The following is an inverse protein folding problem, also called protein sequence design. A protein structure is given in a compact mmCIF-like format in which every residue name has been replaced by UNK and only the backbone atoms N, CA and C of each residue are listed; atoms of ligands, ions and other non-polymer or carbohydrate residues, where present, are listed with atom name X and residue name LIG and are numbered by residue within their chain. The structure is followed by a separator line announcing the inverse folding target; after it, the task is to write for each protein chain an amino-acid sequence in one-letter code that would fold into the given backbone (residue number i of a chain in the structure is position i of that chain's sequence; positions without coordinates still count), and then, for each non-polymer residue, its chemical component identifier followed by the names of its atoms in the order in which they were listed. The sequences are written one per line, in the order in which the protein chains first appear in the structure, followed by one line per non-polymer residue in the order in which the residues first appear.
data_IF_376429194778
#
_entry.id   IF_376429194778
#
_cell.length_a   1.000
_cell.length_b   1.000
_cell.length_c   1.000
_cell.angle_alpha   90.00
_cell.angle_beta   90.00
_cell.angle_gamma   90.00
#
_symmetry.space_group_name_H-M   'P 1'
#
loop_
_entity.id
_entity.type
_entity.pdbx_description
1 polymer ?
#
# COMPACT_ATOMS: atom_id res chain seq x y z
N UNK A 1 8.93 31.43 30.02
CA UNK A 1 9.68 30.13 29.98
C UNK A 1 10.81 30.01 31.13
N UNK A 2 10.99 28.94 31.60
CA UNK A 2 11.97 29.25 32.53
C UNK A 2 13.47 28.89 31.85
N UNK A 3 14.54 29.51 33.03
CA UNK A 3 15.72 28.89 32.19
C UNK A 3 15.77 27.54 32.20
N UNK A 4 16.80 27.09 30.88
CA UNK A 4 17.37 26.08 30.65
C UNK A 4 18.56 25.42 31.74
N UNK A 5 18.91 26.16 32.89
CA UNK A 5 20.00 25.57 33.58
C UNK A 5 19.25 24.72 34.80
N UNK A 6 17.87 24.70 35.03
CA UNK A 6 17.32 24.17 35.97
C UNK A 6 17.27 22.32 35.18
N UNK A 7 17.70 21.65 35.59
CA UNK A 7 18.14 20.16 34.91
C UNK A 7 16.54 19.56 34.18
N UNK A 8 16.66 19.15 33.58
CA UNK A 8 15.25 18.53 32.79
C UNK A 8 14.09 17.79 33.59
N UNK A 9 14.82 17.23 34.85
CA UNK A 9 13.49 16.68 35.95
C UNK A 9 12.84 17.62 36.46
N UNK A 10 13.38 19.00 36.69
CA UNK A 10 12.93 20.25 37.37
C UNK A 10 11.11 20.51 37.15
N UNK A 11 11.06 20.33 35.83
CA UNK A 11 10.13 20.64 34.99
C UNK A 11 8.64 19.59 35.13
N UNK A 12 9.02 18.78 35.73
CA UNK A 12 7.97 17.65 36.16
C UNK A 12 7.57 17.63 36.91
N UNK A 13 6.11 17.27 37.72
CA UNK A 13 5.24 17.21 38.94
C UNK A 13 6.35 16.52 39.93
N UNK A 14 6.22 16.78 41.41
CA UNK A 14 7.27 15.93 42.66
C UNK A 14 6.67 14.86 42.17
N UNK A 15 5.60 13.99 42.46
CA UNK A 15 5.25 12.91 41.88
C UNK A 15 6.14 12.09 40.80
N UNK A 16 6.68 12.74 39.63
CA UNK A 16 6.95 12.13 38.81
C UNK A 16 8.72 12.24 39.20
N UNK A 17 9.11 13.04 39.80
CA UNK A 17 10.47 13.90 40.01
C UNK A 17 10.94 12.32 41.21
N UNK A 18 9.85 11.86 42.30
CA UNK A 18 10.23 10.71 43.07
C UNK A 18 10.18 9.81 42.10
N UNK A 19 9.59 9.29 41.37
CA UNK A 19 9.47 8.46 40.26
C UNK A 19 10.59 8.10 39.64
N UNK A 20 11.33 9.31 39.03
CA UNK A 20 12.11 9.39 38.15
C UNK A 20 13.46 9.84 39.18
N UNK A 21 14.13 9.60 40.28
CA UNK A 21 14.95 9.91 41.10
C UNK A 21 16.49 9.70 40.12
N UNK A 22 16.65 10.47 40.50
CA UNK A 22 18.09 10.73 40.37
C UNK A 22 19.07 8.91 40.33
N UNK A 23 19.98 8.68 39.97
CA UNK A 23 20.45 7.14 39.67
C UNK A 23 21.51 7.12 40.88
N UNK A 24 21.64 8.30 41.61
CA UNK A 24 22.64 8.42 42.76
C UNK A 24 21.87 8.67 43.85
N UNK A 25 20.47 8.77 44.11
CA UNK A 25 19.55 8.66 44.84
C UNK A 25 18.90 7.86 45.28
N UNK A 26 19.12 6.36 44.20
CA UNK A 26 18.67 5.51 44.91
C UNK A 26 19.64 4.36 45.79
N UNK A 27 19.53 4.53 46.70
CA UNK A 27 20.16 4.13 48.09
C UNK A 27 21.00 3.00 47.98
N UNK A 28 22.96 3.26 48.96
CA UNK A 28 23.80 1.46 48.66
C UNK A 28 24.31 1.83 47.41
N UNK A 29 25.67 2.48 47.44
CA UNK A 29 26.78 2.36 47.34
C UNK A 29 27.63 1.36 46.61
N UNK A 30 26.93 0.91 45.25
CA UNK A 30 28.58 0.18 44.80
C UNK A 30 28.75 0.66 43.06
N UNK A 31 27.92 1.51 42.58
CA UNK A 31 28.17 2.03 41.34
C UNK A 31 28.56 3.42 40.99
N UNK A 32 29.54 4.09 42.04
CA UNK A 32 30.18 5.42 41.47
C UNK A 32 31.17 5.01 40.49
N UNK A 33 30.94 5.61 39.19
CA UNK A 33 31.86 5.49 38.20
C UNK A 33 31.71 4.30 37.02
N UNK A 34 30.67 4.05 36.84
CA UNK A 34 30.28 2.90 35.57
C UNK A 34 29.08 3.96 34.62
N UNK A 35 29.84 3.70 33.27
CA UNK A 35 29.14 4.52 32.30
C UNK A 35 28.03 3.91 31.68
N UNK A 36 26.57 4.10 31.88
CA UNK A 36 25.36 3.65 30.81
C UNK A 36 25.08 4.62 29.73
N UNK A 37 24.38 3.73 28.89
CA UNK A 37 23.87 4.96 27.52
C UNK A 37 22.51 4.62 28.03
N UNK A 38 21.82 5.42 27.74
CA UNK A 38 19.84 5.35 27.66
C UNK A 38 19.91 5.74 26.36
N UNK A 39 18.59 4.92 25.67
CA UNK A 39 18.07 5.42 24.37
C UNK A 39 16.41 4.54 24.30
N UNK A 40 15.53 5.71 23.85
CA UNK A 40 14.51 5.67 23.40
C UNK A 40 14.19 4.61 21.91
N UNK A 41 13.11 3.35 22.49
CA UNK A 41 13.12 2.79 21.28
C UNK A 41 11.68 2.19 21.19
N UNK A 42 10.87 1.81 19.84
CA UNK A 42 9.42 1.13 20.24
C UNK A 42 9.70 -0.16 20.44
N UNK A 43 8.55 -0.12 21.27
CA UNK A 43 8.58 -1.90 21.93
C UNK A 43 7.41 -2.65 20.94
N UNK A 44 6.25 -2.35 20.71
CA UNK A 44 4.91 -3.23 19.54
C UNK A 44 4.74 -2.12 19.29
N UNK A 45 4.60 -2.08 18.00
CA UNK A 45 3.36 -0.73 16.92
C UNK A 45 2.32 -2.21 16.78
N UNK A 46 1.07 -1.83 17.29
CA UNK A 46 0.01 -2.26 16.98
C UNK A 46 -0.55 -1.63 15.67
N UNK A 47 -1.21 -2.33 14.70
CA UNK A 47 -1.51 -1.99 13.88
C UNK A 47 -2.83 -3.08 13.11
N UNK A 48 -3.75 -2.67 12.49
CA UNK A 48 -4.66 -3.75 11.89
C UNK A 48 -5.18 -2.64 10.40
N UNK A 49 -5.06 -4.37 9.49
CA UNK A 49 -5.31 -3.99 7.80
C UNK A 49 -6.81 -4.46 7.64
N UNK A 50 -7.56 -3.22 7.36
CA UNK A 50 -9.08 -3.44 6.92
C UNK A 50 -8.71 -3.56 5.32
N UNK A 51 -9.28 -4.64 4.80
CA UNK A 51 -9.73 -4.90 3.36
C UNK A 51 -11.42 -4.55 3.18
N UNK A 52 -11.28 -3.67 2.06
CA UNK A 52 -12.51 -3.22 1.58
C UNK A 52 -12.51 -3.54 0.18
N UNK A 53 -13.71 -3.27 -0.13
CA UNK A 53 -13.77 -3.95 -2.13
C UNK A 53 -13.16 -2.95 -2.93
N UNK A 54 -12.70 -1.42 -2.64
CA UNK A 54 -12.34 -0.38 -3.02
C UNK A 54 -11.35 0.59 -2.38
N UNK A 55 -10.04 -0.29 -1.17
CA UNK A 55 -9.61 0.04 -0.14
C UNK A 55 -8.93 -0.61 0.72
N UNK A 56 -7.73 -0.53 0.91
CA UNK A 56 -7.14 -1.11 2.25
C UNK A 56 -6.79 0.28 3.24
N UNK A 57 -7.51 0.04 4.18
CA UNK A 57 -7.49 0.95 5.23
C UNK A 57 -6.54 0.15 6.25
N UNK A 58 -5.00 1.10 6.52
CA UNK A 58 -4.59 1.07 7.48
C UNK A 58 -4.55 1.57 9.52
N UNK A 59 -4.77 1.14 10.25
CA UNK A 59 -5.44 1.41 11.49
C UNK A 59 -4.34 1.48 12.25
N UNK A 60 -3.38 2.37 12.44
CA UNK A 60 -2.08 2.68 13.08
C UNK A 60 -2.33 2.52 14.56
N UNK A 61 -2.62 1.98 15.78
CA UNK A 61 -2.77 2.15 16.82
C UNK A 61 -1.68 2.68 17.74
N UNK A 62 -1.90 2.78 19.12
CA UNK A 62 -1.09 3.09 20.12
C UNK A 62 0.50 3.05 20.29
N UNK A 63 1.59 3.22 20.10
CA UNK A 63 2.48 3.16 19.70
C UNK A 63 3.44 2.93 21.22
N UNK A 64 3.89 1.84 21.62
CA UNK A 64 4.57 1.81 23.57
C UNK A 64 5.61 2.22 23.07
N UNK A 65 6.59 3.41 23.63
CA UNK A 65 8.16 3.77 23.66
C UNK A 65 8.63 3.03 24.95
N UNK A 66 9.83 2.35 24.53
CA UNK A 66 10.43 1.95 25.95
C UNK A 66 11.67 2.48 26.11
N UNK A 67 12.37 2.95 27.54
CA UNK A 67 13.70 3.04 27.12
C UNK A 67 14.48 2.26 28.23
N UNK A 68 15.66 1.89 26.98
CA UNK A 68 16.89 1.04 26.97
C UNK A 68 17.98 1.45 28.22
N UNK A 69 18.35 0.40 28.53
CA UNK A 69 19.76 0.58 29.13
C UNK A 69 20.72 -0.19 28.68
N UNK A 70 22.12 0.05 28.88
CA UNK A 70 23.09 -0.52 28.15
C UNK A 70 24.17 -0.41 29.14
N UNK A 71 25.37 -1.00 29.87
CA UNK A 71 26.19 -1.13 30.60
C UNK A 71 27.72 -0.60 29.53
N UNK A 72 28.43 0.63 29.62
CA UNK A 72 29.83 0.74 28.46
C UNK A 72 30.71 0.30 29.37
N UNK A 73 31.67 -0.43 29.13
CA UNK A 73 33.19 -0.70 29.65
C UNK A 73 33.95 -0.43 28.95
N UNK A 74 35.30 0.42 29.20
CA UNK A 74 36.66 0.42 28.45
C UNK A 74 36.85 -0.24 27.98
N UNK A 75 37.04 -0.97 26.81
CA UNK A 75 38.11 -1.45 25.60
C UNK A 75 39.58 -1.45 26.28
N UNK A 76 40.60 -2.21 25.40
CA UNK A 76 41.96 -1.56 25.59
C UNK A 76 42.82 -0.88 24.90
N UNK A 77 41.67 -0.07 24.25
CA UNK A 77 42.24 1.41 23.71
C UNK A 77 41.65 2.30 24.73
N UNK A 78 40.85 2.05 25.58
CA UNK A 78 40.15 2.87 26.35
C UNK A 78 39.27 3.64 26.17
N UNK A 79 38.45 2.86 25.13
CA UNK A 79 37.27 3.52 24.49
C UNK A 79 35.44 2.92 24.68
N UNK A 80 34.32 3.66 25.43
CA UNK A 80 33.86 2.67 25.88
C UNK A 80 32.75 2.81 24.65
N UNK A 81 32.42 1.37 24.97
CA UNK A 81 31.68 -0.09 24.15
C UNK A 81 30.95 -0.63 24.80
N UNK A 82 30.01 -1.09 24.42
CA UNK A 82 29.11 -1.70 25.05
C UNK A 82 29.28 -3.21 25.09
N UNK A 83 28.72 -3.37 26.83
CA UNK A 83 29.15 -4.92 27.67
C UNK A 83 28.46 -6.13 27.24
N UNK A 84 28.84 -6.89 26.23
CA UNK A 84 28.27 -7.94 25.72
C UNK A 84 28.09 -9.27 26.94
N UNK A 85 27.91 -8.60 28.02
CA UNK A 85 28.43 -9.70 29.17
C UNK A 85 26.75 -9.10 30.37
N UNK A 86 25.52 -8.38 29.71
CA UNK A 86 24.54 -8.25 30.49
C UNK A 86 24.34 -9.08 32.06
N UNK A 87 24.99 -8.97 32.57
CA UNK A 87 24.62 -10.19 33.66
C UNK A 87 23.51 -10.05 34.73
N UNK A 88 22.45 -11.09 34.58
CA UNK A 88 21.19 -10.65 35.38
C UNK A 88 21.31 -9.38 37.00
N UNK A 89 22.34 -9.16 37.31
CA UNK A 89 22.00 -8.06 38.68
C UNK A 89 22.19 -6.49 37.85
N UNK A 90 22.51 -6.67 36.78
CA UNK A 90 22.10 -5.16 36.08
C UNK A 90 20.42 -5.18 35.78
N UNK A 91 18.82 -6.15 35.73
CA UNK A 91 17.84 -6.01 36.23
C UNK A 91 17.15 -5.33 37.08
N UNK A 92 18.32 -5.20 38.35
CA UNK A 92 17.64 -4.27 39.36
C UNK A 92 18.56 -3.30 39.54
N UNK A 93 19.32 -2.99 38.96
CA UNK A 93 20.83 -1.74 38.94
C UNK A 93 19.33 -0.56 38.82
N UNK A 94 20.23 0.67 39.69
CA UNK A 94 19.34 1.76 39.45
C UNK A 94 18.84 2.56 38.29
N UNK A 95 19.93 2.08 37.18
CA UNK A 95 19.65 2.58 35.72
C UNK A 95 18.77 1.82 35.22
N UNK A 96 18.54 0.47 35.69
CA UNK A 96 17.45 -0.27 35.59
C UNK A 96 15.90 0.05 35.79
N UNK A 97 16.03 0.16 37.28
CA UNK A 97 15.03 1.25 38.04
C UNK A 97 14.34 2.60 37.19
N UNK A 98 15.34 3.47 36.85
CA UNK A 98 15.57 4.30 35.58
C UNK A 98 14.41 4.12 34.57
N UNK A 99 15.03 3.60 34.00
CA UNK A 99 14.66 3.02 32.87
C UNK A 99 13.42 2.69 32.55
N UNK A 100 13.19 1.46 33.70
CA UNK A 100 11.72 0.90 34.22
C UNK A 100 10.60 2.28 34.46
N UNK A 101 10.80 3.20 35.03
CA UNK A 101 10.14 4.30 35.67
C UNK A 101 10.22 4.95 34.11
N UNK A 102 10.77 5.20 33.56
CA UNK A 102 10.81 6.14 32.63
C UNK A 102 9.72 5.92 31.64
N UNK A 103 10.11 4.23 31.40
CA UNK A 103 9.12 3.63 30.37
C UNK A 103 7.49 3.92 31.03
N UNK A 104 7.42 3.45 32.41
CA UNK A 104 6.32 3.36 32.54
C UNK A 104 4.98 4.23 32.79
N UNK A 105 5.81 5.49 33.28
CA UNK A 105 5.41 6.83 32.82
C UNK A 105 5.68 7.64 31.87
N UNK A 106 6.18 7.18 30.45
CA UNK A 106 6.27 8.29 29.31
C UNK A 106 5.64 9.03 29.14
N UNK A 107 4.21 8.53 28.62
CA UNK A 107 3.52 9.34 27.96
C UNK A 107 3.01 10.67 29.06
N UNK A 108 2.95 10.13 30.49
CA UNK A 108 2.81 11.14 31.45
C UNK A 108 4.25 12.63 31.62
N UNK A 109 5.19 11.99 31.21
CA UNK A 109 6.11 12.63 30.90
C UNK A 109 6.39 13.31 29.53
N UNK A 110 5.84 13.18 28.33
CA UNK A 110 5.72 13.29 26.72
C UNK A 110 4.94 14.56 27.55
N UNK A 111 3.36 14.75 28.32
CA UNK A 111 2.48 15.67 28.54
C UNK A 111 3.60 17.35 29.08
N UNK A 112 4.93 17.09 29.88
CA UNK A 112 5.83 17.83 29.85
C UNK A 112 7.40 18.19 28.42
N UNK A 113 7.02 17.51 27.49
CA UNK A 113 8.17 16.89 27.17
C UNK A 113 7.92 16.62 25.34
N UNK A 114 6.64 17.60 24.47
CA UNK A 114 6.15 17.00 23.26
C UNK A 114 7.05 16.69 22.55
N UNK A 115 7.73 16.33 22.63
CA UNK A 115 9.09 16.12 21.80
C UNK A 115 9.36 14.71 21.86
N UNK A 116 8.66 13.93 23.35
CA UNK A 116 8.39 12.33 23.30
C UNK A 116 7.22 11.81 22.42
N UNK A 117 6.39 12.81 23.11
CA UNK A 117 5.10 12.38 22.27
C UNK A 117 5.37 12.24 20.30
N UNK A 118 5.92 13.79 19.96
CA UNK A 118 6.45 13.51 18.73
C UNK A 118 6.80 12.02 17.67
N UNK A 119 7.93 12.04 19.13
CA UNK A 119 8.32 10.24 18.27
C UNK A 119 7.75 9.42 18.34
N UNK A 120 6.01 9.18 19.09
CA UNK A 120 5.56 8.23 18.95
C UNK A 120 4.79 8.34 17.76
N UNK A 121 4.42 9.71 17.24
CA UNK A 121 3.57 9.90 16.00
C UNK A 121 4.70 9.78 14.82
N UNK A 122 6.00 9.99 14.86
CA UNK A 122 7.14 9.91 13.92
C UNK A 122 7.17 8.75 13.88
N UNK A 123 7.02 7.46 14.51
CA UNK A 123 6.96 5.98 14.39
C UNK A 123 6.08 5.76 13.48
N UNK A 124 5.00 6.22 14.00
CA UNK A 124 3.80 5.95 13.20
C UNK A 124 3.50 6.39 11.73
N UNK A 125 4.32 7.19 11.18
CA UNK A 125 4.42 7.85 10.11
C UNK A 125 5.41 6.50 9.52
N UNK A 126 6.26 6.83 10.16
CA UNK A 126 7.91 6.27 9.56
C UNK A 126 7.31 4.37 9.25
N UNK A 127 6.05 4.22 9.67
CA UNK A 127 4.82 2.78 9.68
C UNK A 127 4.49 2.46 8.15
N UNK A 128 3.09 3.80 8.48
CA UNK A 128 2.69 4.39 7.37
C UNK A 128 3.44 3.96 5.88
N UNK A 129 4.47 5.16 5.86
CA UNK A 129 5.54 4.41 4.87
C UNK A 129 6.33 3.77 4.00
N UNK A 130 6.47 2.81 4.99
CA UNK A 130 7.09 1.57 4.92
C UNK A 130 5.58 0.67 4.30
N UNK A 131 4.57 0.94 4.74
CA UNK A 131 3.53 0.25 4.06
C UNK A 131 3.03 0.76 2.85
N UNK A 132 2.90 2.00 2.60
CA UNK A 132 3.25 2.30 1.50
C UNK A 132 3.94 1.77 0.09
N UNK A 133 5.29 2.26 0.71
CA UNK A 133 6.23 1.18 -0.25
C UNK A 133 5.77 -0.08 -0.34
N UNK A 134 5.74 -0.64 0.54
CA UNK A 134 5.60 -2.27 0.35
C UNK A 134 4.12 -2.22 -0.83
N UNK A 135 3.10 -1.57 -0.42
CA UNK A 135 1.59 -1.46 -1.77
C UNK A 135 2.41 -1.12 -3.09
N UNK A 136 3.06 0.12 -3.18
CA UNK A 136 3.64 0.22 -4.33
C UNK A 136 4.67 -0.61 -4.89
N UNK A 137 5.41 -0.90 -4.10
CA UNK A 137 6.19 -2.50 -4.81
C UNK A 137 5.24 -3.60 -5.76
N UNK A 138 4.33 -3.84 -4.83
CA UNK A 138 3.03 -5.41 -5.57
C UNK A 138 2.47 -4.36 -6.45
N UNK A 139 2.24 -2.60 -6.74
CA UNK A 139 1.38 -2.55 -7.65
C UNK A 139 2.62 -2.20 -8.72
N UNK A 140 4.13 -1.99 -8.76
CA UNK A 140 4.97 -1.61 -9.49
C UNK A 140 5.53 -2.91 -10.45
N UNK A 141 5.32 -4.11 -9.79
CA UNK A 141 5.94 -5.71 -10.07
C UNK A 141 5.17 -5.69 -11.40
N UNK A 142 3.50 -5.35 -11.94
CA UNK A 142 3.07 -5.77 -12.56
C UNK A 142 3.67 -5.45 -14.05
N UNK A 143 4.23 -6.81 -14.78
CA UNK A 143 4.88 -6.93 -15.39
C UNK A 143 3.53 -6.70 -16.83
N UNK A 144 4.06 -6.06 -17.74
CA UNK A 144 3.64 -6.42 -18.96
C UNK A 144 2.89 -7.72 -19.41
N UNK A 145 3.33 -8.66 -18.93
CA UNK A 145 2.95 -10.11 -19.58
C UNK A 145 1.50 -10.31 -18.49
N UNK A 146 1.75 -9.67 -16.99
CA UNK A 146 0.47 -10.05 -16.43
C UNK A 146 -0.62 -9.41 -16.45
N UNK A 147 -0.51 -7.91 -17.83
CA UNK A 147 -1.59 -7.07 -18.07
C UNK A 147 -1.55 -7.82 -19.16
N UNK A 148 -0.94 -8.32 -19.76
CA UNK A 148 -1.24 -9.84 -21.09
C UNK A 148 -2.33 -10.68 -20.55
N UNK A 149 -2.01 -11.45 -19.84
CA UNK A 149 -2.54 -12.60 -19.26
C UNK A 149 -3.75 -11.91 -18.83
N UNK A 150 -3.72 -10.72 -17.63
CA UNK A 150 -5.65 -10.38 -17.85
C UNK A 150 -6.24 -10.10 -19.19
N UNK A 151 -5.36 -9.64 -20.45
CA UNK A 151 -6.34 -9.18 -21.46
C UNK A 151 -7.35 -10.49 -22.11
N UNK A 152 -5.76 -11.42 -22.00
CA UNK A 152 -6.32 -12.68 -22.88
C UNK A 152 -7.48 -13.89 -22.04
N UNK A 153 -6.92 -13.53 -20.31
CA UNK A 153 -7.91 -14.56 -19.62
C UNK A 153 -9.38 -13.33 -19.61
N UNK A 154 -9.72 -12.47 -19.72
CA UNK A 154 -10.89 -11.39 -20.07
C UNK A 154 -11.22 -12.00 -21.03
N UNK A 155 -10.63 -12.12 -22.78
CA UNK A 155 -10.98 -12.55 -23.71
C UNK A 155 -11.56 -14.00 -23.77
N UNK A 156 -10.94 -14.92 -22.92
CA UNK A 156 -11.54 -16.60 -22.84
C UNK A 156 -13.02 -16.71 -21.90
N UNK A 157 -13.01 -15.46 -21.19
CA UNK A 157 -14.22 -15.50 -21.01
C UNK A 157 -15.56 -15.42 -21.84
N UNK A 158 -15.13 -14.34 -22.92
CA UNK A 158 -16.28 -13.90 -24.40
C UNK A 158 -16.66 -14.88 -24.90
N UNK A 159 -16.43 -16.39 -24.26
CA UNK A 159 -16.87 -17.11 -24.97
C UNK A 159 -18.19 -17.05 -26.36
N UNK A 160 -18.87 -16.88 -25.60
CA UNK A 160 -20.18 -16.15 -27.06
C UNK A 160 -20.22 -14.36 -26.64
N UNK A 161 -19.54 -14.36 -27.67
CA UNK A 161 -19.36 -12.78 -27.53
C UNK A 161 -20.13 -12.47 -29.42
N UNK A 162 -21.28 -12.15 -29.40
CA UNK A 162 -21.88 -11.97 -30.57
C UNK A 162 -21.30 -10.36 -31.46
N UNK A 163 -20.71 -10.12 -31.97
CA UNK A 163 -20.53 -9.01 -32.89
C UNK A 163 -21.57 -8.62 -33.46
N UNK A 164 -22.02 -7.65 -33.75
CA UNK A 164 -23.02 -7.05 -34.47
C UNK A 164 -22.47 -7.08 -35.90
N UNK A 165 -21.91 -7.96 -35.95
CA UNK A 165 -21.74 -8.42 -37.66
C UNK A 165 -22.75 -8.35 -38.57
N UNK A 166 -22.44 -8.72 -39.97
CA UNK A 166 -23.79 -9.61 -40.35
C UNK A 166 -23.69 -10.65 -40.58
N UNK A 167 -22.66 -11.69 -40.43
CA UNK A 167 -22.59 -12.89 -40.60
C UNK A 167 -23.45 -13.24 -38.60
N UNK A 168 -23.17 -12.68 -37.34
CA UNK A 168 -24.11 -12.91 -36.39
C UNK A 168 -25.80 -12.45 -36.69
N UNK A 169 -25.43 -11.40 -37.60
CA UNK A 169 -27.13 -11.11 -37.88
C UNK A 169 -28.21 -12.16 -38.47
N UNK A 170 -27.63 -12.57 -39.77
CA UNK A 170 -27.87 -13.51 -40.71
C UNK A 170 -28.14 -15.20 -39.65
N UNK A 171 -26.89 -15.39 -38.52
CA UNK A 171 -26.74 -16.16 -37.69
C UNK A 171 -27.86 -16.12 -37.26
N UNK A 172 -28.28 -15.43 -36.40
CA UNK A 172 -29.61 -15.26 -35.49
C UNK A 172 -30.75 -15.20 -36.12
N UNK A 173 -30.94 -14.48 -37.08
CA UNK A 173 -32.20 -14.92 -38.27
C UNK A 173 -32.74 -16.10 -38.31
N UNK A 174 -31.40 -16.52 -39.34
CA UNK A 174 -31.95 -18.67 -39.34
C UNK A 174 -32.28 -18.98 -38.14
N UNK A 175 -31.72 -19.00 -36.86
CA UNK A 175 -31.89 -19.81 -35.91
C UNK A 175 -33.23 -19.33 -35.59
N UNK A 176 -33.82 -17.94 -35.80
CA UNK A 176 -35.16 -17.49 -35.58
C UNK A 176 -35.95 -17.65 -36.16
N UNK A 177 -35.94 -18.64 -37.63
CA UNK A 177 -36.38 -18.84 -38.30
C UNK A 177 -36.79 -20.21 -37.75
N UNK A 178 -35.49 -20.86 -37.61
CA UNK A 178 -35.77 -22.34 -37.16
C UNK A 178 -36.18 -22.73 -35.99
N UNK A 179 -36.10 -21.97 -35.30
CA UNK A 179 -36.89 -22.60 -33.54
C UNK A 179 -38.55 -22.21 -33.76
N UNK A 180 -38.93 -21.31 -34.83
CA UNK A 180 -40.34 -21.58 -34.92
C UNK A 180 -40.93 -22.04 -36.23
N UNK A 181 -40.08 -23.05 -36.78
CA UNK A 181 -40.32 -23.92 -37.90
C UNK A 181 -40.89 -23.30 -39.37
N UNK A 182 -40.22 -22.01 -39.33
CA UNK A 182 -40.52 -21.14 -40.37
C UNK A 182 -39.69 -21.36 -41.62
N UNK A 183 -40.05 -21.42 -42.88
CA UNK A 183 -38.81 -21.72 -44.20
C UNK A 183 -38.34 -20.09 -44.52
N UNK A 184 -37.18 -19.86 -44.61
CA UNK A 184 -36.89 -18.88 -45.18
C UNK A 184 -37.13 -18.19 -46.79
N UNK A 185 -37.55 -19.46 -46.75
CA UNK A 185 -38.18 -18.89 -48.54
C UNK A 185 -39.80 -18.36 -48.64
N UNK A 186 -40.28 -18.50 -47.35
CA UNK A 186 -41.85 -18.00 -47.09
C UNK A 186 -42.28 -16.62 -46.62
N UNK A 187 -40.94 -15.78 -45.84
CA UNK A 187 -40.54 -14.62 -45.02
C UNK A 187 -40.63 -13.90 -46.32
N UNK A 188 -41.68 -12.66 -46.47
CA UNK A 188 -41.55 -11.58 -47.05
C UNK A 188 -40.42 -10.82 -46.83
N UNK A 189 -39.56 -10.52 -48.32
CA UNK A 189 -38.47 -9.80 -47.92
C UNK A 189 -38.33 -8.58 -47.27
N UNK A 190 -39.39 -7.73 -47.18
CA UNK A 190 -39.74 -6.76 -46.12
C UNK A 190 -39.64 -7.02 -44.76
N UNK A 191 -40.21 -8.12 -44.18
CA UNK A 191 -40.65 -8.33 -43.02
C UNK A 191 -39.22 -9.30 -42.71
N UNK A 192 -38.55 -9.86 -43.55
CA UNK A 192 -37.03 -10.10 -43.05
C UNK A 192 -35.87 -9.28 -43.08
N UNK A 193 -35.86 -8.33 -43.97
CA UNK A 193 -35.11 -6.85 -43.88
C UNK A 193 -35.82 -6.12 -42.39
N UNK A 194 -36.48 -5.94 -42.05
CA UNK A 194 -37.00 -5.52 -40.61
C UNK A 194 -36.70 -6.48 -39.55
N UNK A 195 -36.96 -7.57 -40.00
CA UNK A 195 -36.59 -8.65 -38.51
C UNK A 195 -34.92 -8.65 -38.53
N UNK A 196 -33.95 -8.48 -39.23
CA UNK A 196 -32.62 -8.54 -39.91
C UNK A 196 -31.90 -7.09 -38.99
N UNK A 197 -32.61 -6.19 -38.96
CA UNK A 197 -32.09 -4.59 -38.67
C UNK A 197 -32.73 -4.53 -36.68
N UNK A 198 -33.62 -5.22 -36.78
CA UNK A 198 -34.41 -5.33 -35.19
C UNK A 198 -33.40 -6.28 -34.23
N UNK A 199 -32.70 -7.32 -34.94
CA UNK A 199 -31.67 -8.06 -34.40
C UNK A 199 -30.45 -7.56 -34.63
N UNK A 200 -30.06 -6.87 -35.30
CA UNK A 200 -28.88 -6.10 -35.40
C UNK A 200 -28.61 -5.04 -34.28
N UNK A 201 -29.93 -4.03 -34.16
CA UNK A 201 -30.14 -3.45 -32.97
C UNK A 201 -29.86 -3.40 -31.88
N UNK A 202 -30.64 -5.27 -31.49
CA UNK A 202 -30.20 -5.84 -30.31
C UNK A 202 -28.82 -6.35 -30.02
N UNK A 203 -27.88 -6.63 -31.18
CA UNK A 203 -26.94 -7.07 -31.10
C UNK A 203 -26.02 -5.85 -30.43
N UNK A 204 -26.06 -4.91 -31.43
CA UNK A 204 -25.66 -3.31 -31.11
C UNK A 204 -25.46 -3.18 -29.78
N UNK A 205 -27.06 -3.02 -28.99
CA UNK A 205 -27.59 -2.63 -27.75
C UNK A 205 -26.03 -3.78 -26.64
N UNK A 206 -26.50 -5.02 -26.90
CA UNK A 206 -25.52 -5.68 -26.22
C UNK A 206 -23.70 -5.80 -25.94
N UNK A 207 -23.45 -5.79 -27.43
CA UNK A 207 -22.35 -4.86 -27.79
C UNK A 207 -21.67 -3.94 -26.78
N UNK A 208 -22.42 -2.94 -27.28
CA UNK A 208 -22.41 -1.77 -26.69
C UNK A 208 -22.36 -1.53 -24.62
N UNK A 209 -22.94 -2.58 -24.24
CA UNK A 209 -22.96 -2.76 -22.59
C UNK A 209 -21.51 -3.59 -22.64
N UNK A 210 -21.25 -4.48 -23.07
CA UNK A 210 -20.06 -5.39 -22.87
C UNK A 210 -19.00 -4.26 -23.20
N UNK A 211 -18.92 -3.43 -24.04
CA UNK A 211 -18.02 -2.75 -24.53
C UNK A 211 -17.48 -1.82 -23.27
N UNK A 212 -18.67 -0.99 -22.36
CA UNK A 212 -19.16 -0.67 -21.30
C UNK A 212 -18.38 -1.45 -19.97
N UNK A 213 -18.76 -2.09 -19.95
CA UNK A 213 -18.28 -3.14 -18.50
C UNK A 213 -16.87 -3.43 -18.70
N UNK A 214 -16.35 -3.74 -19.80
CA UNK A 214 -14.71 -3.97 -19.93
C UNK A 214 -14.41 -3.08 -19.87
N UNK A 215 -14.93 -1.85 -21.01
CA UNK A 215 -14.14 -0.48 -20.38
C UNK A 215 -13.94 -0.04 -18.63
N UNK A 216 -15.30 -0.06 -18.38
CA UNK A 216 -15.03 -0.16 -16.58
C UNK A 216 -14.11 -0.84 -16.05
N UNK A 217 -13.76 -2.11 -16.47
CA UNK A 217 -13.00 -3.11 -15.76
C UNK A 217 -11.79 -2.49 -16.19
N UNK A 218 -11.00 -2.12 -16.98
CA UNK A 218 -9.63 -2.15 -17.63
C UNK A 218 -9.52 -0.50 -16.82
N UNK A 219 -10.30 0.00 -16.67
CA UNK A 219 -9.70 2.01 -16.36
C UNK A 219 -9.81 1.29 -14.78
N UNK A 220 -10.63 0.52 -14.02
CA UNK A 220 -10.13 0.10 -12.61
C UNK A 220 -8.94 -0.19 -12.51
N UNK A 221 -8.90 -1.36 -13.46
CA UNK A 221 -7.16 -2.23 -13.40
C UNK A 221 -6.45 -1.30 -13.55
N UNK A 222 -6.25 -0.09 -14.58
CA UNK A 222 -5.66 0.89 -15.02
C UNK A 222 -5.20 2.05 -13.94
N UNK A 223 -5.80 2.03 -12.89
CA UNK A 223 -6.30 3.33 -12.09
C UNK A 223 -6.37 4.65 -13.46
N UNK A 224 -7.09 4.77 -14.13
CA UNK A 224 -7.06 5.45 -15.07
C UNK A 224 -8.60 6.58 -15.12
N UNK A 225 -8.77 7.48 -15.16
CA UNK A 225 -10.01 8.26 -15.66
C UNK A 225 -10.23 8.42 -17.02
N UNK A 226 -8.92 7.72 -17.93
CA UNK A 226 -9.29 8.30 -19.41
C UNK A 226 -10.50 6.85 -19.92
N UNK A 227 -11.68 7.31 -19.84
CA UNK A 227 -13.07 6.09 -20.24
C UNK A 227 -13.01 6.00 -21.77
N UNK A 228 -12.89 7.42 -22.21
CA UNK A 228 -13.07 7.68 -23.65
C UNK A 228 -12.31 6.65 -24.66
N UNK A 229 -10.67 6.84 -24.10
CA UNK A 229 -9.28 6.20 -24.93
C UNK A 229 -9.45 5.05 -24.83
N UNK A 230 -9.59 4.67 -23.29
CA UNK A 230 -10.28 3.12 -22.93
C UNK A 230 -11.27 2.45 -23.63
N UNK A 231 -12.13 3.14 -24.22
CA UNK A 231 -13.28 2.24 -24.92
C UNK A 231 -13.11 2.37 -26.20
N UNK A 232 -12.57 3.06 -26.82
CA UNK A 232 -12.24 2.98 -28.26
C UNK A 232 -10.73 1.64 -28.08
N UNK A 233 -9.56 1.73 -27.41
CA UNK A 233 -9.18 0.55 -27.37
C UNK A 233 -9.67 -1.11 -27.19
N UNK A 234 -10.55 -1.01 -26.11
CA UNK A 234 -11.35 -2.24 -25.91
C UNK A 234 -12.50 -2.47 -27.06
N UNK A 235 -12.95 -1.31 -27.98
CA UNK A 235 -13.65 -2.00 -29.25
C UNK A 235 -12.96 -2.11 -29.83
N UNK A 236 -11.46 -1.45 -30.33
CA UNK A 236 -10.75 -2.32 -31.47
C UNK A 236 -10.04 -3.27 -31.20
N UNK A 237 -9.82 -3.77 -30.02
CA UNK A 237 -9.60 -5.04 -29.49
C UNK A 237 -11.07 -6.30 -29.90
N UNK A 238 -11.81 -6.10 -29.34
CA UNK A 238 -12.58 -7.05 -29.53
C UNK A 238 -13.03 -7.58 -30.92
N UNK A 239 -12.78 -6.06 -32.12
CA UNK A 239 -12.79 -6.41 -33.22
C UNK A 239 -11.69 -7.27 -33.52
N UNK A 240 -10.34 -7.84 -33.37
CA UNK A 240 -10.22 -8.87 -33.12
C UNK A 240 -8.69 -8.64 -33.92
N UNK A 241 -8.18 -7.46 -34.13
CA UNK A 241 -6.82 -7.50 -34.51
C UNK A 241 -5.86 -7.50 -33.51
N UNK A 242 -4.43 -8.32 -34.02
CA UNK A 242 -3.51 -8.83 -32.91
C UNK A 242 -2.92 -7.13 -32.79
N UNK A 243 -2.88 -6.44 -33.41
CA UNK A 243 -2.03 -4.99 -33.10
C UNK A 243 -2.62 -4.44 -32.07
N UNK A 244 -3.77 -4.95 -31.90
CA UNK A 244 -4.77 -3.70 -30.69
C UNK A 244 -5.07 -4.43 -29.12
N UNK A 245 -4.37 -6.05 -29.50
CA UNK A 245 -4.27 -6.28 -28.30
C UNK A 245 -3.21 -5.91 -27.50
N UNK A 246 -1.80 -5.54 -27.93
CA UNK A 246 -0.75 -4.68 -27.56
C UNK A 246 -1.04 -3.15 -27.81
N UNK A 247 -1.75 -2.33 -28.22
CA UNK A 247 -2.18 -0.94 -28.10
C UNK A 247 -2.76 -0.83 -26.41
N UNK A 248 -3.90 -1.91 -26.82
CA UNK A 248 -4.23 -2.13 -24.91
C UNK A 248 -3.08 -2.33 -23.63
N UNK A 249 -2.54 -3.34 -24.27
CA UNK A 249 -1.53 -3.57 -23.10
C UNK A 249 -0.84 -2.74 -22.68
N UNK A 250 -0.34 -1.82 -23.76
CA UNK A 250 0.65 -0.54 -23.72
C UNK A 250 0.01 0.65 -23.59
N UNK A 251 -1.13 1.06 -23.57
CA UNK A 251 -2.47 1.79 -22.98
C UNK A 251 -2.48 1.51 -21.59
N UNK A 252 -2.80 0.17 -21.09
CA UNK A 252 -2.82 0.00 -19.83
C UNK A 252 -1.89 0.16 -18.63
N UNK A 253 -0.54 -0.11 -19.69
CA UNK A 253 0.80 -0.24 -18.84
C UNK A 253 1.27 1.03 -18.32
N UNK A 254 1.26 2.08 -19.50
CA UNK A 254 1.47 3.53 -19.73
C UNK A 254 0.78 4.12 -18.64
N UNK A 255 -0.69 4.13 -18.11
CA UNK A 255 -1.34 4.70 -17.32
C UNK A 255 -0.81 3.81 -16.11
N UNK A 256 -0.88 3.06 -15.83
CA UNK A 256 -0.25 2.25 -14.36
C UNK A 256 1.19 3.06 -14.24
N UNK A 257 2.13 3.22 -14.94
CA UNK A 257 3.23 4.05 -15.13
C UNK A 257 3.02 5.46 -14.52
N UNK A 258 1.96 6.14 -14.89
CA UNK A 258 1.86 7.31 -14.68
C UNK A 258 1.23 7.60 -13.51
N UNK A 259 0.09 6.58 -12.92
CA UNK A 259 -0.42 6.55 -11.18
C UNK A 259 0.99 6.70 -10.64
N UNK A 260 1.74 5.35 -10.99
CA UNK A 260 3.18 5.26 -9.99
C UNK A 260 4.19 6.73 -10.07
N UNK A 261 4.19 7.41 -11.29
CA UNK A 261 4.45 8.67 -11.12
C UNK A 261 4.21 9.17 -10.45
N UNK A 262 2.66 9.64 -10.49
CA UNK A 262 1.54 10.42 -9.45
C UNK A 262 1.97 10.02 -7.81
N UNK A 263 2.04 8.85 -7.69
CA UNK A 263 2.39 8.24 -6.03
C UNK A 263 3.74 8.08 -5.47
N UNK A 264 4.68 8.21 -6.72
CA UNK A 264 5.94 8.38 -6.14
C UNK A 264 6.50 9.88 -5.78
N UNK A 265 6.19 10.85 -6.38
CA UNK A 265 6.88 12.02 -5.96
C UNK A 265 6.31 12.63 -4.56
N UNK A 266 4.68 12.33 -3.90
CA UNK A 266 4.48 12.41 -2.58
C UNK A 266 5.52 11.53 -1.81
N UNK A 267 5.70 9.99 -1.98
CA UNK A 267 6.42 9.52 -1.39
C UNK A 267 7.66 9.44 -0.99
N UNK A 268 8.29 10.68 -2.01
CA UNK A 268 10.17 10.70 -2.30
C UNK A 268 10.07 12.32 -1.37
N UNK A 269 8.93 13.16 -1.83
CA UNK A 269 8.49 13.98 -0.45
C UNK A 269 8.38 13.96 0.60
N UNK A 270 8.26 12.71 1.40
CA UNK A 270 8.21 12.54 2.58
C UNK A 270 9.60 11.59 3.04
N UNK A 271 10.77 11.89 2.18
CA UNK A 271 11.67 11.08 2.75
C UNK A 271 11.95 9.34 1.87
N UNK A 272 10.86 9.17 1.62
CA UNK A 272 10.49 7.48 1.12
C UNK A 272 11.60 7.49 0.35
N UNK A 273 12.56 6.52 -0.25
CA UNK A 273 13.36 6.70 -1.37
C UNK A 273 12.93 4.99 -2.06
N UNK A 274 12.08 4.81 -2.73
CA UNK A 274 11.60 3.96 -3.53
C UNK A 274 12.92 3.40 -4.22
N UNK A 275 13.21 1.99 -4.32
CA UNK A 275 14.45 1.37 -5.37
C UNK A 275 13.61 1.39 -6.42
N UNK A 276 14.51 1.92 -7.43
CA UNK A 276 14.58 1.76 -9.02
C UNK A 276 14.42 0.56 -9.27
N UNK A 277 14.42 -0.39 -9.94
CA UNK A 277 14.13 -2.08 -10.48
C UNK A 277 15.43 -1.83 -10.67
N UNK A 278 16.15 -0.45 -11.76
CA UNK A 278 17.07 -0.96 -12.42
C UNK A 278 18.45 -0.57 -11.62
N UNK A 279 18.14 -0.53 -10.27
CA UNK A 279 18.99 0.10 -9.30
C UNK A 279 19.80 -1.30 -9.26
N UNK A 280 19.27 -2.45 -9.12
CA UNK A 280 19.80 -3.33 -9.18
C UNK A 280 20.68 -4.15 -9.71
N UNK A 281 20.45 -3.95 -11.49
CA UNK A 281 21.24 -4.22 -12.24
C UNK A 281 22.73 -4.00 -12.14
N UNK A 282 23.47 -2.49 -11.32
CA UNK A 282 24.26 -2.06 -11.35
C UNK A 282 25.51 -2.43 -9.90
N UNK A 283 25.05 -3.33 -9.52
CA UNK A 283 25.42 -4.18 -8.18
C UNK A 283 25.82 -5.22 -8.37
N UNK A 284 26.03 -6.01 -9.56
CA UNK A 284 26.88 -7.12 -9.51
C UNK A 284 28.10 -7.34 -10.49
#
# INVERSE_FOLDING_TARGET
IQPINKGVFQRLPKYLQEKLKPINEYERNIAFGQAHRFWIEPDKLNYEIVQRETSTLFLVGDVRLRVRKHLLRRNHEGQLVDDENEDEYEKSSPESMFAKAFTDHYDEIGNYFPELLRLKELLKLSALCKFARAHYQKLSEAPHESIRDFIRFTRSQLHEYPHANDFSVEMYYKKLLLENHISSFNVPYAEANALRMEIRRQLQAVDQKIIEQLTDVFCQQAHTSAKINMKELVNNWLDGSIFDEMALVNFIAKEIEHFHCEIRKPLEKLGIRLRNNNDEQQTL
#
